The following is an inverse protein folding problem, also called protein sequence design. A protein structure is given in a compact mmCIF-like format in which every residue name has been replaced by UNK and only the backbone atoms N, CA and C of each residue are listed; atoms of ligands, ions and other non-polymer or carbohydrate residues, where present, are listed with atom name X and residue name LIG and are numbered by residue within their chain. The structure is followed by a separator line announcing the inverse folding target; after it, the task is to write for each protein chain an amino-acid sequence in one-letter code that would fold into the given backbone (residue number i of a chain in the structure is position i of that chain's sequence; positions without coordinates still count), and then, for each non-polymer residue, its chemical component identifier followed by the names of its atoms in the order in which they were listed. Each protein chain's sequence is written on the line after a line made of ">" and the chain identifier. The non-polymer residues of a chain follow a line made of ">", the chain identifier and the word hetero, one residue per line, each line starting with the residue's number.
data_IF_790966577314
#
_entry.id   IF_790966577314
#
_cell.length_a   1.000
_cell.length_b   1.000
_cell.length_c   1.000
_cell.angle_alpha   90.00
_cell.angle_beta   90.00
_cell.angle_gamma   90.00
#
_symmetry.space_group_name_H-M   'P 1'
#
loop_
_entity.id
_entity.type
_entity.pdbx_description
1 polymer ?
#
# COMPACT_ATOMS: atom_id res chain seq x y z
N UNK A 1 -10.93 -2.27 6.35
CA UNK A 1 -9.53 -1.63 6.42
C UNK A 1 -9.03 -0.56 5.59
N UNK A 2 -8.60 0.16 5.34
CA UNK A 2 -8.34 1.47 4.55
C UNK A 2 -6.66 2.15 4.37
N UNK A 3 -5.84 2.32 3.06
CA UNK A 3 -4.80 2.81 2.99
C UNK A 3 -4.81 3.90 2.43
N UNK A 4 -4.07 4.85 2.92
CA UNK A 4 -3.74 6.51 2.53
C UNK A 4 -2.48 6.97 2.32
N UNK A 5 -1.60 7.70 1.60
CA UNK A 5 -0.95 8.27 1.95
C UNK A 5 -0.70 9.83 2.27
N UNK A 6 0.00 9.64 3.38
CA UNK A 6 -0.11 11.02 3.86
C UNK A 6 1.46 11.98 3.60
N UNK A 7 1.17 12.38 2.38
CA UNK A 7 2.32 12.67 1.32
C UNK A 7 2.90 14.40 1.78
N UNK A 8 2.63 15.06 2.94
CA UNK A 8 3.13 16.58 3.33
C UNK A 8 2.50 17.02 4.38
N UNK A 9 3.24 17.35 5.38
CA UNK A 9 3.04 18.10 6.78
C UNK A 9 2.22 19.47 6.68
N UNK A 10 1.56 19.77 5.51
CA UNK A 10 0.73 20.91 5.59
C UNK A 10 -1.07 21.01 6.78
N UNK A 11 -0.89 21.79 7.29
CA UNK A 11 -1.93 22.17 8.36
C UNK A 11 -3.35 21.79 7.39
N UNK A 12 -3.54 22.44 6.07
CA UNK A 12 -4.47 21.46 5.33
C UNK A 12 -4.95 20.25 4.78
N UNK A 13 -3.50 20.01 4.53
CA UNK A 13 -3.49 18.22 4.16
C UNK A 13 -3.83 17.57 5.50
N UNK A 14 -3.25 17.81 6.84
CA UNK A 14 -3.15 17.23 7.89
C UNK A 14 -4.84 17.20 8.27
N UNK A 15 -5.59 18.36 8.54
CA UNK A 15 -7.23 18.24 8.09
C UNK A 15 -8.12 17.50 7.47
N UNK A 16 -7.56 17.39 5.91
CA UNK A 16 -7.98 16.74 5.25
C UNK A 16 -8.24 14.84 5.56
N UNK A 17 -6.95 14.72 6.00
CA UNK A 17 -6.58 13.26 6.60
C UNK A 17 -7.26 12.73 7.71
N UNK A 18 -8.01 13.76 8.60
CA UNK A 18 -7.96 13.30 10.32
C UNK A 18 -9.97 13.29 9.64
N UNK A 19 -10.51 14.06 8.39
CA UNK A 19 -11.32 14.35 8.41
C UNK A 19 -12.28 12.91 7.36
N UNK A 20 -11.20 12.52 6.56
CA UNK A 20 -10.63 10.98 6.25
C UNK A 20 -11.19 9.68 6.94
N UNK A 21 -9.64 9.86 8.07
CA UNK A 21 -10.00 8.63 8.97
C UNK A 21 -10.98 8.84 9.37
N UNK A 22 -11.63 9.81 10.77
CA UNK A 22 -12.85 9.80 10.51
C UNK A 22 -14.12 9.40 10.09
N UNK A 23 -14.32 9.82 9.21
CA UNK A 23 -15.24 9.43 8.03
C UNK A 23 -15.42 8.06 7.25
N UNK A 24 -14.28 7.51 7.37
CA UNK A 24 -14.34 5.66 7.08
C UNK A 24 -14.47 5.11 8.41
N UNK A 25 -14.04 5.39 9.10
CA UNK A 25 -14.13 4.76 10.53
C UNK A 25 -13.64 2.76 10.98
N UNK A 26 -11.99 2.61 10.04
CA UNK A 26 -11.95 1.83 9.63
C UNK A 26 -11.73 0.88 11.13
N UNK A 27 -11.36 -0.23 11.17
CA UNK A 27 -10.62 -0.89 11.82
C UNK A 27 -9.53 -0.56 11.92
N UNK A 28 -8.64 -0.99 10.75
CA UNK A 28 -7.56 -0.82 10.52
C UNK A 28 -7.48 0.45 9.75
N UNK A 29 -6.22 1.53 9.98
CA UNK A 29 -5.87 2.49 8.90
C UNK A 29 -4.23 2.15 8.57
N UNK A 30 -4.19 2.17 7.12
CA UNK A 30 -2.69 1.97 7.04
C UNK A 30 -2.16 2.91 6.20
N UNK A 31 -1.13 3.56 6.73
CA UNK A 31 -0.58 4.88 5.75
C UNK A 31 0.89 4.38 5.49
N UNK A 32 1.34 4.92 3.88
CA UNK A 32 2.32 5.20 3.32
C UNK A 32 2.86 6.01 3.67
N UNK A 33 4.62 6.27 2.98
CA UNK A 33 4.83 7.43 2.63
C UNK A 33 5.19 8.35 3.73
N UNK A 34 4.91 8.63 4.93
CA UNK A 34 5.04 9.15 5.69
C UNK A 34 5.36 10.53 5.95
N UNK A 35 6.63 10.19 5.42
CA UNK A 35 7.92 11.29 5.24
C UNK A 35 8.27 11.50 7.16
N UNK A 36 7.61 11.19 7.79
CA UNK A 36 7.83 11.81 9.11
C UNK A 36 9.32 11.42 10.11
N UNK A 37 9.35 11.70 11.08
CA UNK A 37 10.37 11.08 11.89
C UNK A 37 9.70 11.85 13.34
N UNK A 38 9.68 10.26 14.29
CA UNK A 38 9.34 10.79 15.68
C UNK A 38 9.40 12.17 16.37
N UNK A 39 8.07 12.64 17.01
CA UNK A 39 7.83 13.42 17.31
C UNK A 39 7.13 14.58 16.61
N UNK A 40 7.54 14.87 15.43
CA UNK A 40 7.34 15.59 14.49
C UNK A 40 5.52 15.85 14.30
N UNK A 41 5.30 15.16 14.47
CA UNK A 41 3.46 15.52 14.45
C UNK A 41 2.57 14.53 15.75
N UNK A 42 2.15 14.93 16.12
CA UNK A 42 0.64 14.47 17.30
C UNK A 42 -0.43 13.74 16.38
N UNK A 43 -0.66 12.85 15.67
CA UNK A 43 -1.97 12.58 15.62
C UNK A 43 -2.37 11.60 16.57
N UNK A 44 -2.91 11.51 17.45
CA UNK A 44 -3.60 10.57 18.21
C UNK A 44 -4.84 10.28 18.11
N UNK A 45 -5.34 9.51 17.92
CA UNK A 45 -6.79 9.67 17.55
C UNK A 45 -7.58 8.51 18.49
N UNK A 46 -8.62 8.84 19.09
CA UNK A 46 -9.34 8.11 20.39
C UNK A 46 -9.68 6.73 19.97
N UNK A 47 -9.34 6.16 20.79
CA UNK A 47 -9.75 4.73 20.51
C UNK A 47 -8.81 3.63 19.48
N UNK A 48 -7.91 4.52 19.19
CA UNK A 48 -6.54 3.62 18.41
C UNK A 48 -5.70 3.63 18.84
N UNK A 49 -4.80 2.62 18.74
CA UNK A 49 -3.08 2.48 18.95
C UNK A 49 -2.39 2.57 17.57
N UNK A 50 -1.68 3.05 17.88
CA UNK A 50 -0.79 3.55 16.60
C UNK A 50 0.33 2.99 16.76
N UNK A 51 1.17 2.60 15.28
CA UNK A 51 2.84 1.78 14.95
C UNK A 51 2.92 2.87 14.17
N UNK A 52 4.27 2.98 14.10
CA UNK A 52 4.83 4.14 13.38
C UNK A 52 6.38 3.47 13.05
N UNK A 53 7.06 3.06 11.63
CA UNK A 53 7.86 3.24 11.32
C UNK A 53 8.52 4.07 10.65
N UNK A 54 9.74 4.57 11.26
CA UNK A 54 10.28 6.10 10.75
C UNK A 54 11.60 5.11 10.09
N UNK A 55 12.11 5.76 8.91
CA UNK A 55 12.95 5.62 7.70
C UNK A 55 14.07 6.87 8.52
N UNK A 56 15.28 5.45 8.46
CA UNK A 56 16.60 6.49 8.70
C UNK A 56 16.61 7.49 8.37
N UNK A 57 16.45 7.80 6.83
CA UNK A 57 16.52 9.04 6.22
C UNK A 57 15.45 10.38 6.45
N UNK A 58 15.43 11.20 7.23
CA UNK A 58 14.86 12.17 7.39
C UNK A 58 13.87 12.48 5.92
N UNK A 59 12.33 12.56 5.69
CA UNK A 59 11.52 13.23 4.94
C UNK A 59 11.81 11.92 3.63
N UNK A 60 12.14 10.61 3.95
CA UNK A 60 12.32 10.10 3.11
C UNK A 60 10.81 8.36 3.70
N UNK A 61 10.32 7.90 2.73
CA UNK A 61 9.50 6.43 2.91
C UNK A 61 9.03 7.14 4.50
N UNK A 62 8.46 5.94 5.24
CA UNK A 62 8.18 5.38 6.23
C UNK A 62 6.76 4.88 6.15
N UNK A 63 6.44 4.06 7.00
CA UNK A 63 4.57 3.17 7.02
C UNK A 63 4.06 3.63 8.79
N UNK A 64 2.57 3.47 8.77
CA UNK A 64 2.14 3.66 9.84
C UNK A 64 1.30 2.89 9.43
N UNK A 65 0.60 2.50 10.81
CA UNK A 65 -0.70 1.23 11.02
C UNK A 65 -1.60 2.30 12.03
N UNK A 66 -2.82 2.44 11.92
CA UNK A 66 -3.73 2.76 13.55
C UNK A 66 -4.97 1.16 13.25
N UNK A 67 -5.12 0.60 14.84
CA UNK A 67 -5.87 -0.34 14.60
C UNK A 67 -6.68 0.21 15.72
N UNK A 68 -8.15 -0.24 16.11
CA UNK A 68 -8.94 -0.20 17.18
C UNK A 68 -8.24 -1.36 17.96
N UNK A 69 -7.71 -2.36 17.59
CA UNK A 69 -7.72 -3.85 18.08
C UNK A 69 -6.15 -3.99 18.45
N UNK A 70 -5.75 -4.18 19.82
CA UNK A 70 -4.61 -4.30 20.18
C UNK A 70 -3.88 -5.61 19.62
N UNK A 71 -2.57 -5.42 18.83
CA UNK A 71 -1.85 -7.08 18.58
C UNK A 71 -1.44 -7.74 19.38
N UNK A 72 -1.30 -8.87 19.05
CA UNK A 72 -0.75 -9.50 19.86
C UNK A 72 0.87 -9.55 19.81
N UNK A 73 1.38 -9.36 18.77
CA UNK A 73 2.95 -8.75 18.16
C UNK A 73 2.71 -8.08 16.72
N UNK A 74 3.81 -6.74 16.72
CA UNK A 74 4.22 -6.12 15.95
C UNK A 74 5.96 -6.25 15.60
N UNK A 75 5.66 -6.69 14.45
CA UNK A 75 7.05 -6.30 13.53
C UNK A 75 7.44 -5.56 12.56
N UNK A 76 8.89 -4.96 12.70
CA UNK A 76 8.97 -3.92 11.54
C UNK A 76 9.64 -4.41 10.10
N UNK A 77 9.96 -4.26 9.05
CA UNK A 77 10.63 -4.57 8.19
C UNK A 77 9.94 -5.85 8.15
N UNK A 78 11.02 -6.90 7.33
CA UNK A 78 10.48 -8.61 6.76
C UNK A 78 12.35 -9.11 7.39
N UNK A 79 12.88 -9.02 8.33
CA UNK A 79 13.99 -9.17 8.75
C UNK A 79 14.70 -9.67 8.08
N UNK A 80 15.40 -8.92 6.63
CA UNK A 80 16.46 -8.39 5.33
C UNK A 80 17.43 -7.16 6.27
N UNK A 81 18.37 -7.29 6.33
CA UNK A 81 18.77 -5.86 7.13
C UNK A 81 19.39 -4.81 5.73
N UNK A 82 19.16 -5.48 4.59
CA UNK A 82 19.64 -4.36 3.08
C UNK A 82 18.30 -4.05 2.54
N UNK A 83 16.90 -4.42 3.03
CA UNK A 83 15.78 -4.02 2.89
C UNK A 83 14.93 -3.39 4.04
N UNK A 84 15.26 -3.07 5.10
CA UNK A 84 14.71 -2.70 6.62
C UNK A 84 14.56 -1.21 7.17
N UNK A 85 15.92 -0.45 6.39
CA UNK A 85 16.48 0.69 7.04
C UNK A 85 15.31 1.58 6.12
N UNK A 86 14.53 1.55 5.00
CA UNK A 86 13.50 2.56 4.50
C UNK A 86 12.46 2.13 5.19
N UNK A 87 11.96 1.50 6.31
CA UNK A 87 11.15 1.08 7.06
C UNK A 87 9.80 1.48 6.51
N UNK A 88 9.81 0.57 5.49
CA UNK A 88 9.02 0.03 4.45
C UNK A 88 7.49 -1.04 4.73
N UNK A 89 7.91 -1.67 5.49
CA UNK A 89 7.04 -2.61 6.11
C UNK A 89 6.47 -2.38 8.10
N UNK A 90 5.12 -2.37 7.57
CA UNK A 90 5.36 -3.12 9.65
C UNK A 90 3.90 -4.10 9.72
N UNK A 91 4.45 -5.05 10.00
CA UNK A 91 3.07 -6.53 10.49
C UNK A 91 2.78 -6.50 11.53
N UNK A 92 1.11 -6.35 11.87
CA UNK A 92 0.78 -6.49 13.03
C UNK A 92 0.28 -8.12 13.26
N UNK A 93 0.27 -8.99 14.64
CA UNK A 93 -0.31 -10.64 14.58
C UNK A 93 -1.54 -10.06 14.82
N UNK A 94 -2.49 -11.09 15.05
CA UNK A 94 -3.58 -10.99 15.22
C UNK A 94 -4.21 -12.66 15.43
N UNK A 95 -4.75 -13.34 16.35
CA UNK A 95 -5.32 -14.59 16.43
C UNK A 95 -5.10 -15.54 15.42
N UNK A 96 -6.03 -14.77 14.57
CA UNK A 96 -6.71 -15.64 12.96
C UNK A 96 -5.75 -14.86 12.03
N UNK A 97 -4.99 -14.20 12.00
CA UNK A 97 -4.16 -13.42 10.86
C UNK A 97 -3.42 -12.77 10.59
N UNK A 98 -2.21 -12.32 10.02
CA UNK A 98 -1.32 -11.20 9.86
C UNK A 98 -2.01 -9.98 9.10
N UNK A 99 -2.15 -8.60 9.91
CA UNK A 99 -1.95 -7.16 8.59
C UNK A 99 -0.34 -6.88 8.53
N UNK A 100 -0.20 -6.62 6.97
CA UNK A 100 0.95 -6.78 6.87
C UNK A 100 0.60 -5.24 5.70
N UNK A 101 0.85 -3.71 6.68
CA UNK A 101 1.02 -2.65 5.71
C UNK A 101 2.33 -2.73 5.33
N UNK A 102 2.43 -2.24 3.73
CA UNK A 102 3.56 -2.26 2.95
C UNK A 102 3.27 -0.56 1.75
N UNK A 103 4.96 -0.11 1.94
CA UNK A 103 5.35 1.44 1.23
C UNK A 103 6.46 0.24 -0.11
N UNK A 104 5.86 -0.36 -1.38
CA UNK A 104 7.16 -0.45 -2.34
C UNK A 104 7.75 0.26 -2.48
N UNK A 105 9.53 -0.47 -2.61
CA UNK A 105 10.29 0.83 -3.19
C UNK A 105 9.78 1.06 -4.54
N UNK A 106 9.74 2.43 -5.22
CA UNK A 106 9.57 2.68 -6.67
C UNK A 106 10.91 2.42 -7.09
N UNK A 107 11.09 1.78 -8.56
CA UNK A 107 12.02 1.84 -9.79
C UNK A 107 12.40 3.15 -9.72
N UNK A 108 12.07 4.24 -9.73
CA UNK A 108 12.71 5.59 -9.85
C UNK A 108 13.14 5.84 -11.62
N UNK A 109 13.10 7.17 -11.83
CA UNK A 109 13.15 7.91 -13.39
C UNK A 109 14.72 6.94 -13.92
N UNK A 110 14.15 6.48 -14.84
CA UNK A 110 15.48 5.73 -15.94
C UNK A 110 15.56 4.00 -15.17
N UNK A 111 14.85 3.95 -14.45
CA UNK A 111 14.63 2.56 -13.86
C UNK A 111 15.79 2.03 -12.90
N UNK A 112 16.48 3.04 -12.24
CA UNK A 112 17.95 3.22 -11.29
C UNK A 112 18.02 2.40 -10.12
N UNK A 113 17.14 1.81 -9.81
CA UNK A 113 16.33 1.25 -8.92
C UNK A 113 15.81 -0.42 -9.09
N UNK A 114 15.61 -0.91 -10.17
CA UNK A 114 14.90 -1.84 -10.80
C UNK A 114 15.19 -3.24 -10.56
N UNK A 115 16.85 -3.29 -10.30
CA UNK A 115 17.46 -4.61 -10.10
C UNK A 115 17.17 -4.61 -8.22
N UNK A 116 17.08 -3.49 -7.58
CA UNK A 116 17.10 -3.53 -6.18
C UNK A 116 15.72 -3.57 -6.03
N UNK A 117 14.44 -3.45 -6.86
CA UNK A 117 13.25 -3.68 -6.37
C UNK A 117 12.73 -5.13 -7.05
N UNK A 118 14.03 -5.60 -7.93
CA UNK A 118 13.55 -7.11 -8.05
C UNK A 118 14.07 -8.30 -7.38
N UNK A 119 15.06 -7.65 -6.43
CA UNK A 119 15.76 -8.33 -5.03
C UNK A 119 14.22 -8.20 -3.90
N UNK A 120 13.97 -7.07 -3.91
CA UNK A 120 13.24 -6.56 -2.73
C UNK A 120 11.83 -7.23 -2.61
N UNK A 121 11.33 -7.69 -3.96
CA UNK A 121 9.85 -8.27 -3.91
C UNK A 121 10.21 -9.53 -3.51
N UNK A 122 11.61 -10.49 -4.57
CA UNK A 122 11.71 -11.65 -3.75
C UNK A 122 11.50 -11.86 -2.48
N UNK A 123 12.06 -11.23 -1.83
CA UNK A 123 12.05 -11.08 -0.20
C UNK A 123 10.91 -10.73 0.28
N UNK A 124 10.12 -10.03 -0.26
CA UNK A 124 8.54 -10.08 -0.10
C UNK A 124 7.80 -11.43 -0.16
N UNK A 125 8.36 -11.74 -1.14
CA UNK A 125 6.92 -12.84 -1.10
C UNK A 125 7.33 -13.66 -0.61
N UNK A 126 8.85 -14.39 -0.24
CA UNK A 126 9.10 -15.03 0.69
C UNK A 126 8.84 -14.85 2.54
N UNK A 127 8.70 -13.73 2.42
CA UNK A 127 8.40 -13.48 3.97
C UNK A 127 7.05 -13.77 3.71
N UNK A 128 5.96 -13.35 3.02
CA UNK A 128 4.27 -13.03 3.27
C UNK A 128 4.02 -14.89 3.27
N UNK A 129 4.69 -15.75 2.08
CA UNK A 129 4.44 -16.83 2.52
C UNK A 129 4.58 -17.78 3.47
N UNK A 130 5.64 -17.46 3.92
CA UNK A 130 6.30 -17.51 5.46
C UNK A 130 5.13 -17.29 6.63
N UNK A 131 4.94 -16.17 6.20
CA UNK A 131 4.03 -15.80 7.28
C UNK A 131 2.41 -16.40 6.98
N UNK A 132 2.26 -16.62 5.95
CA UNK A 132 0.60 -17.22 5.41
C UNK A 132 0.63 -18.75 6.06
N UNK A 133 2.32 -19.15 5.84
CA UNK A 133 2.32 -21.26 6.13
C UNK A 133 2.10 -20.95 7.88
N UNK A 134 1.93 -19.98 8.49
CA UNK A 134 1.13 -19.67 10.01
C UNK A 134 -0.28 -19.87 10.38
N UNK A 135 -0.40 -18.47 9.33
CA UNK A 135 -2.21 -17.80 9.77
C UNK A 135 -2.36 -17.40 8.01
N UNK A 136 -3.33 -16.48 7.83
CA UNK A 136 -3.67 -16.10 6.63
C UNK A 136 -3.31 -14.21 7.03
N UNK A 137 -2.88 -14.11 5.61
CA UNK A 137 -2.64 -12.52 5.55
C UNK A 137 -3.05 -12.23 4.98
N UNK A 138 -3.82 -10.43 5.20
CA UNK A 138 -4.12 -9.50 4.65
C UNK A 138 -2.40 -8.49 4.14
N UNK A 139 -2.81 -8.24 3.14
CA UNK A 139 -1.19 -7.74 2.70
C UNK A 139 -2.17 -6.11 1.94
N UNK A 140 -1.57 -4.78 2.02
CA UNK A 140 -1.78 -3.72 2.01
C UNK A 140 -1.02 -2.77 1.92
N UNK A 141 -1.59 -1.62 0.65
CA UNK A 141 -0.40 -0.70 0.55
C UNK A 141 -0.02 -0.21 -0.88
N UNK A 142 1.06 0.97 -1.21
CA UNK A 142 1.33 0.85 -2.14
C UNK A 142 2.20 -0.03 -2.76
N UNK A 143 1.87 -0.28 -3.64
CA UNK A 143 2.79 -1.54 -4.30
C UNK A 143 4.05 -0.83 -5.70
N UNK A 144 3.71 0.62 -5.89
CA UNK A 144 4.29 0.97 -6.92
C UNK A 144 4.06 0.38 -8.55
N UNK A 145 3.11 -0.65 -8.54
CA UNK A 145 2.95 -0.90 -9.76
C UNK A 145 1.42 -1.60 -10.12
N UNK A 146 1.15 -1.51 -11.13
CA UNK A 146 0.06 -1.37 -12.00
C UNK A 146 0.05 -2.69 -12.46
N UNK A 147 -0.61 -3.81 -12.22
CA UNK A 147 -0.46 -4.76 -12.66
C UNK A 147 -0.99 -5.20 -14.72
N UNK A 148 -2.14 -4.82 -14.33
CA UNK A 148 -2.51 -5.14 -16.17
C UNK A 148 -2.51 -3.62 -16.76
N UNK A 149 -3.05 -3.97 -18.29
CA UNK A 149 -3.13 -2.97 -18.94
C UNK A 149 -4.29 -2.13 -18.44
N UNK A 150 -5.51 -2.55 -18.48
CA UNK A 150 -6.60 -2.05 -17.42
C UNK A 150 -6.44 -1.12 -16.05
N UNK A 151 -5.30 -1.66 -15.57
CA UNK A 151 -4.90 -0.78 -14.34
C UNK A 151 -4.52 0.80 -14.13
N UNK A 152 -4.39 0.99 -15.33
CA UNK A 152 -3.39 2.27 -15.91
C UNK A 152 -3.83 3.16 -17.05
N UNK A 153 -3.86 4.33 -17.28
CA UNK A 153 -4.77 4.82 -18.39
C UNK A 153 -3.23 5.09 -19.54
N UNK A 154 -3.07 4.48 -20.44
CA UNK A 154 -2.18 4.76 -21.63
C UNK A 154 -1.23 3.49 -21.57
N UNK A 155 -1.69 2.60 -21.03
CA UNK A 155 -0.82 1.50 -20.86
C UNK A 155 0.59 1.40 -22.40
N UNK A 156 0.02 1.85 -23.52
CA UNK A 156 1.32 1.23 -24.70
C UNK A 156 2.85 2.37 -24.57
N UNK A 157 2.25 3.84 -24.03
CA UNK A 157 3.64 4.43 -23.40
C UNK A 157 3.88 3.98 -21.85
N UNK A 158 3.61 3.23 -21.34
CA UNK A 158 4.53 3.27 -20.24
C UNK A 158 4.83 1.88 -19.82
N UNK A 159 5.11 0.88 -20.28
CA UNK A 159 6.00 -0.08 -20.51
C UNK A 159 7.28 -0.17 -20.34
N UNK A 160 7.92 1.23 -20.33
CA UNK A 160 9.55 1.33 -19.62
C UNK A 160 9.41 2.40 -18.95
N UNK A 161 8.27 2.52 -17.65
CA UNK A 161 8.04 3.85 -16.82
C UNK A 161 8.44 2.60 -15.32
N UNK A 162 8.80 3.51 -14.25
CA UNK A 162 8.59 2.60 -13.02
C UNK A 162 7.16 2.14 -12.87
N UNK A 163 6.50 1.49 -12.54
CA UNK A 163 5.62 0.56 -11.84
C UNK A 163 4.62 0.27 -12.88
N UNK A 164 5.17 0.38 -14.24
CA UNK A 164 4.55 -1.15 -15.43
C UNK A 164 5.57 -1.34 -16.36
N UNK A 165 6.98 -1.64 -15.86
CA UNK A 165 7.88 -2.52 -16.48
C UNK A 165 7.45 -4.23 -16.38
N UNK A 166 7.53 -4.68 -17.41
CA UNK A 166 7.00 -6.23 -17.39
C UNK A 166 8.05 -6.65 -16.42
N UNK A 167 8.85 -6.38 -15.94
CA UNK A 167 9.67 -7.11 -14.84
C UNK A 167 8.78 -7.00 -12.95
N UNK A 168 8.50 -5.75 -12.83
CA UNK A 168 7.39 -5.56 -12.08
C UNK A 168 6.05 -5.77 -11.84
N UNK A 169 5.18 -6.29 -13.33
CA UNK A 169 4.45 -7.06 -13.17
C UNK A 169 4.32 -8.73 -13.08
N UNK A 170 5.52 -9.33 -13.70
CA UNK A 170 5.47 -10.50 -13.84
C UNK A 170 6.24 -10.52 -11.88
N UNK A 171 6.90 -9.83 -11.05
CA UNK A 171 7.11 -9.94 -9.68
C UNK A 171 5.56 -10.01 -9.07
N UNK A 172 4.45 -8.80 -9.40
CA UNK A 172 3.21 -8.88 -8.76
C UNK A 172 2.00 -10.17 -9.59
N UNK A 173 2.67 -10.69 -10.53
CA UNK A 173 1.67 -11.97 -11.14
C UNK A 173 2.59 -13.64 -10.23
N UNK A 174 3.93 -13.21 -9.71
CA UNK A 174 4.72 -14.40 -9.20
C UNK A 174 3.87 -14.48 -8.02
N UNK A 175 3.60 -13.30 -7.07
CA UNK A 175 3.10 -13.05 -6.27
C UNK A 175 1.31 -13.40 -5.72
N UNK A 176 1.18 -13.35 -6.97
CA UNK A 176 -0.50 -13.81 -6.83
C UNK A 176 -0.67 -15.01 -7.14
N UNK A 177 0.40 -15.30 -7.74
CA UNK A 177 0.54 -16.87 -8.14
C UNK A 177 1.18 -17.81 -6.81
N UNK A 178 1.50 -17.47 -5.90
CA UNK A 178 2.11 -18.42 -4.83
C UNK A 178 0.69 -18.20 -3.52
N UNK A 179 -0.68 -17.97 -4.00
CA UNK A 179 -1.20 -18.34 -2.93
C UNK A 179 -2.28 -16.97 -2.86
N UNK A 180 -2.03 -15.83 -3.13
CA UNK A 180 -2.76 -14.66 -2.98
C UNK A 180 -3.70 -14.20 -4.01
N UNK A 181 -4.31 -13.00 -3.73
CA UNK A 181 -5.34 -12.39 -4.41
C UNK A 181 -5.58 -10.82 -4.55
N UNK A 182 -5.84 -10.38 -5.40
CA UNK A 182 -6.11 -9.13 -5.93
C UNK A 182 -7.51 -9.22 -5.21
N UNK A 183 -8.00 -8.27 -4.14
CA UNK A 183 -9.23 -8.05 -3.80
C UNK A 183 -10.58 -7.37 -4.19
N UNK A 184 -9.61 -6.47 -4.95
CA UNK A 184 -10.59 -5.71 -6.21
C UNK A 184 -10.36 -6.36 -7.63
N UNK A 185 -9.63 -7.01 -8.25
CA UNK A 185 -10.01 -8.28 -8.81
C UNK A 185 -10.63 -9.11 -8.89
N UNK A 186 -10.47 -9.70 -7.52
CA UNK A 186 -11.91 -10.81 -6.97
C UNK A 186 -13.20 -10.39 -7.76
N UNK A 187 -13.66 -8.93 -7.24
CA UNK A 187 -14.91 -8.60 -6.98
C UNK A 187 -15.22 -7.67 -8.58
N UNK A 188 -14.06 -6.97 -9.31
CA UNK A 188 -14.08 -6.27 -10.33
C UNK A 188 -13.37 -6.50 -11.53
N UNK A 189 -12.67 -7.43 -12.15
CA UNK A 189 -11.79 -8.07 -12.37
C UNK A 189 -12.28 -7.92 -14.43
N UNK A 190 -12.97 -7.32 -15.05
CA UNK A 190 -12.92 -6.36 -15.58
C UNK A 190 -13.01 -4.73 -15.94
N UNK A 191 -13.06 -3.80 -14.55
CA UNK A 191 -13.77 -2.56 -14.46
C UNK A 191 -12.68 -1.66 -14.58
N UNK A 192 -13.06 -0.89 -15.82
CA UNK A 192 -11.83 -0.28 -16.40
C UNK A 192 -12.00 1.62 -15.38
N UNK A 193 -10.70 2.23 -15.68
CA UNK A 193 -11.38 3.66 -15.03
C UNK A 193 -10.57 3.80 -13.44
N UNK A 194 -10.60 2.86 -13.03
CA UNK A 194 -10.87 2.47 -11.32
C UNK A 194 -8.88 2.40 -10.89
N UNK A 195 -8.43 3.69 -10.89
CA UNK A 195 -7.30 4.21 -10.26
C UNK A 195 -7.84 4.42 -8.87
N UNK A 196 -5.93 4.32 -8.57
CA UNK A 196 -5.67 5.04 -6.81
C UNK A 196 -4.78 6.36 -6.95
N UNK A 197 -4.14 6.35 -7.94
CA UNK A 197 -3.49 7.39 -8.12
C UNK A 197 -3.06 8.55 -9.21
N UNK A 198 -2.92 9.30 -9.12
CA UNK A 198 -2.79 10.22 -10.12
C UNK A 198 -1.51 11.82 -9.85
N UNK A 199 -1.12 11.59 -10.70
CA UNK A 199 0.29 12.80 -10.95
C UNK A 199 -0.63 14.40 -10.90
N UNK A 200 0.00 14.99 -9.69
CA UNK A 200 -0.21 16.38 -10.16
C UNK A 200 -0.04 16.94 -10.79
N UNK A 201 0.55 16.34 -11.99
CA UNK A 201 0.90 17.06 -13.69
C UNK A 201 -0.32 17.10 -14.33
N UNK A 202 -0.56 18.21 -14.94
CA UNK A 202 -1.27 18.37 -16.38
C UNK A 202 -3.04 18.07 -15.73
N UNK A 203 -3.26 18.62 -14.61
CA UNK A 203 -4.78 17.57 -14.04
C UNK A 203 -5.32 16.51 -14.37
N UNK A 204 -4.47 15.43 -13.98
CA UNK A 204 -4.57 14.19 -14.50
C UNK A 204 -5.43 13.55 -13.75
N UNK A 205 -5.80 13.90 -12.36
CA UNK A 205 -7.10 13.91 -11.56
C UNK A 205 -8.28 14.06 -11.81
N UNK A 206 -8.60 15.29 -12.67
CA UNK A 206 -10.07 15.52 -13.28
C UNK A 206 -10.48 15.29 -14.22
N UNK A 207 -9.37 14.56 -15.30
CA UNK A 207 -9.17 13.58 -16.30
C UNK A 207 -9.16 12.17 -16.33
N UNK A 208 -9.30 12.04 -14.96
CA UNK A 208 -8.86 10.81 -14.71
C UNK A 208 -7.75 9.73 -15.46
N UNK A 209 -6.76 10.50 -16.12
CA UNK A 209 -5.43 9.96 -16.51
C UNK A 209 -4.47 9.01 -15.14
N UNK A 210 -4.61 8.06 -14.48
CA UNK A 210 -4.72 7.26 -13.26
C UNK A 210 -3.93 5.96 -13.34
N UNK A 211 -3.21 5.65 -12.24
CA UNK A 211 -2.84 4.29 -11.87
C UNK A 211 -3.45 3.41 -10.71
N UNK A 212 -3.43 2.36 -10.75
CA UNK A 212 -4.15 1.85 -9.82
C UNK A 212 -2.95 0.59 -8.94
N UNK A 213 -2.41 1.60 -8.16
CA UNK A 213 -0.93 1.13 -7.72
C UNK A 213 -1.33 0.86 -6.27
N UNK A 214 -2.30 0.88 -5.39
CA UNK A 214 -2.45 0.54 -3.97
C UNK A 214 -3.50 -0.50 -4.23
N UNK A 215 -3.28 -1.65 -2.96
CA UNK A 215 -3.55 -2.95 -3.19
C UNK A 215 -3.95 -3.41 -1.78
N UNK A 216 -5.17 -3.90 -1.65
CA UNK A 216 -5.59 -5.15 -0.87
C UNK A 216 -5.26 -6.44 -1.10
N UNK A 217 -4.69 -7.22 -0.90
CA UNK A 217 -4.25 -8.47 -1.48
C UNK A 217 -4.08 -9.18 -0.32
N UNK A 218 -4.69 -10.66 -0.22
CA UNK A 218 -4.77 -11.53 0.89
C UNK A 218 -4.44 -13.02 0.58
N UNK A 219 -4.53 -13.58 1.69
CA UNK A 219 -4.25 -15.17 1.43
C UNK A 219 -5.55 -15.84 0.39
N UNK A 220 -5.69 -16.82 0.05
CA UNK A 220 -6.74 -16.95 -1.08
C UNK A 220 -7.65 -17.79 -0.14
N UNK A 221 -7.60 -18.53 0.77
CA UNK A 221 -8.30 -18.83 1.72
C UNK A 221 -8.99 -17.95 2.15
N UNK A 222 -8.64 -16.51 2.35
CA UNK A 222 -9.95 -15.83 2.99
C UNK A 222 -11.02 -15.26 2.03
N UNK A 223 -11.29 -15.50 0.69
CA UNK A 223 -11.96 -15.13 -0.74
C UNK A 223 -13.09 -15.24 -0.34
N UNK A 224 -13.80 -16.41 0.59
CA UNK A 224 -14.76 -16.48 0.79
C UNK A 224 -15.40 -15.62 2.24
N UNK A 225 -14.61 -14.29 2.53
CA UNK A 225 -14.68 -13.82 3.88
C UNK A 225 -14.88 -12.63 3.27
N UNK A 226 -14.38 -12.25 2.05
CA UNK A 226 -14.51 -11.01 1.75
C UNK A 226 -15.72 -10.98 1.20
N UNK A 227 -16.15 -9.88 1.45
CA UNK A 227 -17.84 -8.71 1.34
C UNK A 227 -17.33 -8.02 0.07
N UNK A 228 -16.91 -6.77 0.06
CA UNK A 228 -16.55 -5.75 -0.79
C UNK A 228 -15.18 -5.41 -0.60
N UNK A 229 -14.77 -4.74 -1.70
CA UNK A 229 -13.40 -3.77 -2.24
C UNK A 229 -13.30 -2.65 -2.93
N UNK A 230 -13.14 -1.39 -2.57
CA UNK A 230 -13.68 -0.04 -2.62
C UNK A 230 -12.41 0.50 -3.32
N UNK A 231 -12.26 1.56 -3.98
CA UNK A 231 -11.20 2.95 -4.50
C UNK A 231 -11.92 4.30 -4.12
N UNK A 232 -11.71 4.86 -3.02
CA UNK A 232 -12.38 6.11 -3.13
C UNK A 232 -12.30 7.51 -3.76
N UNK A 233 -12.17 7.59 -5.11
CA UNK A 233 -11.63 8.57 -6.02
C UNK A 233 -12.38 9.30 -5.67
N UNK A 234 -13.48 9.54 -4.84
CA UNK A 234 -14.03 11.10 -4.91
C UNK A 234 -13.10 11.94 -2.89
N UNK A 235 -12.56 11.07 -2.32
CA UNK A 235 -11.71 11.39 -1.26
C UNK A 235 -10.21 11.94 -1.64
N UNK A 236 -10.20 13.47 -1.54
CA UNK A 236 -9.21 13.97 -2.32
C UNK A 236 -8.75 14.37 -1.07
N UNK A 237 -7.20 15.14 -1.36
CA UNK A 237 -6.13 15.33 -0.27
C UNK A 237 -4.94 15.41 -0.53
N UNK A 238 -4.64 13.81 -1.33
CA UNK A 238 -3.47 13.48 -1.70
C UNK A 238 -3.19 12.98 -3.16
N UNK A 239 -2.47 12.89 -3.86
CA UNK A 239 -2.24 12.39 -5.37
C UNK A 239 -2.99 10.97 -4.93
N UNK A 240 -3.07 10.23 -3.90
CA UNK A 240 -3.81 8.69 -4.28
C UNK A 240 -5.19 9.09 -3.06
N UNK A 241 -5.61 8.08 -3.94
CA UNK A 241 -7.11 8.09 -2.41
C UNK A 241 -7.18 6.58 -1.72
N UNK A 242 -7.76 6.91 -0.74
CA UNK A 242 -8.28 5.40 0.04
C UNK A 242 -8.72 4.31 -0.81
N UNK A 243 -8.29 2.59 -0.27
CA UNK A 243 -8.60 1.46 -0.79
C UNK A 243 -9.07 1.22 0.73
N UNK A 244 -10.30 0.23 0.35
CA UNK A 244 -10.94 -0.52 1.34
C UNK A 244 -11.31 -1.53 1.14
N UNK A 245 -10.87 -2.53 1.98
CA UNK A 245 -11.17 -3.83 2.20
C UNK A 245 -12.59 -4.34 3.48
#
# INVERSE_FOLDING_TARGET
>A
VSAFLLNRSSDLEIKNFCEAFEALDADFFCLQETKLQEGQINLDFLGYYSFWNYAEKKGYSGTCVYTKHPPLSVHYGMGIEEHDHESRLITLEYADFFLVCCYTPNSQDGLRRLDYRMQWEDGLRSYLMALDAKKPVIYCGDLNVAHREIDLKNPQTNHENPGFTDEERDKMSTLLSSGFVDTFRYFYPDAEGQYSWWSYRMRARERNVGWRIDYFIVSERLCKRLESASIHQEILGSDHCPIEL
#
